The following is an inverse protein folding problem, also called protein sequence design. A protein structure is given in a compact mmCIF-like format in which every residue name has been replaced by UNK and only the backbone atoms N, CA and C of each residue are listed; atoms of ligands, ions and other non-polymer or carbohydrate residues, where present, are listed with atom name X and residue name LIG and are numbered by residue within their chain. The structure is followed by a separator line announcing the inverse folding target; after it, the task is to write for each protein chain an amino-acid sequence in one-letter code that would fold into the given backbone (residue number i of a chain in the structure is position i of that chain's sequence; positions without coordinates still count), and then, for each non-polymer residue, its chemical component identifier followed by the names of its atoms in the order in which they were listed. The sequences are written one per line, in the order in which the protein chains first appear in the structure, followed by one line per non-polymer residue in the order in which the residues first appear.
data_IF_771134272371
#
_entry.id   IF_771134272371
#
_cell.length_a   1.000
_cell.length_b   1.000
_cell.length_c   1.000
_cell.angle_alpha   90.00
_cell.angle_beta   90.00
_cell.angle_gamma   90.00
#
_symmetry.space_group_name_H-M   'P 1'
#
loop_
_entity.id
_entity.type
_entity.pdbx_description
1 polymer ?
#
# COMPACT_ATOMS: atom_id res chain seq x y z
N UNK A 1 -16.58 51.15 27.47
CA UNK A 1 -15.91 50.87 26.11
C UNK A 1 -15.30 49.32 26.44
N UNK A 2 -16.16 48.24 25.54
CA UNK A 2 -16.14 46.89 25.87
C UNK A 2 -15.43 46.18 24.72
N UNK A 3 -13.90 45.93 24.73
CA UNK A 3 -13.48 45.22 23.37
C UNK A 3 -13.84 43.63 23.69
N UNK A 4 -15.11 42.98 23.05
CA UNK A 4 -15.24 41.68 22.85
C UNK A 4 -14.61 41.18 22.00
N UNK A 5 -13.16 40.61 22.65
CA UNK A 5 -12.23 39.28 22.05
C UNK A 5 -12.95 38.65 21.43
N UNK A 6 -12.98 38.78 19.95
CA UNK A 6 -13.52 37.45 19.25
C UNK A 6 -12.64 36.47 19.42
N UNK A 7 -12.97 35.53 20.21
CA UNK A 7 -12.27 34.00 20.01
C UNK A 7 -12.26 33.85 18.37
N UNK A 8 -10.96 34.12 17.76
CA UNK A 8 -10.84 33.14 16.60
C UNK A 8 -11.06 31.55 17.41
N UNK A 9 -11.45 31.14 16.38
CA UNK A 9 -11.60 29.53 16.65
C UNK A 9 -10.58 29.44 16.08
N UNK A 10 -9.34 29.11 16.12
CA UNK A 10 -8.28 28.69 15.27
C UNK A 10 -8.78 27.31 15.13
N UNK A 11 -9.18 26.98 13.72
CA UNK A 11 -9.65 25.54 12.90
C UNK A 11 -8.17 24.65 13.14
N UNK A 12 -8.14 23.64 14.26
CA UNK A 12 -7.21 23.07 14.37
C UNK A 12 -6.69 22.81 12.75
N UNK A 13 -5.00 23.04 12.40
CA UNK A 13 -4.85 22.41 11.47
C UNK A 13 -5.23 21.51 11.26
N UNK A 14 -6.03 20.90 10.09
CA UNK A 14 -6.06 19.39 10.07
C UNK A 14 -4.88 18.83 8.82
N UNK A 15 -4.12 17.87 9.57
CA UNK A 15 -3.28 16.89 8.15
C UNK A 15 -3.91 16.08 7.68
N UNK A 16 -4.25 16.23 6.90
CA UNK A 16 -5.17 15.72 5.55
C UNK A 16 -4.10 14.22 5.60
N UNK A 17 -2.54 14.34 5.59
CA UNK A 17 -1.88 12.97 5.52
C UNK A 17 -0.64 12.99 6.73
N UNK A 18 -0.05 12.07 7.57
CA UNK A 18 0.79 11.80 8.27
C UNK A 18 1.29 10.59 8.02
N UNK A 19 2.90 11.13 8.00
CA UNK A 19 3.21 9.38 7.83
C UNK A 19 3.31 8.98 9.75
N UNK A 20 2.98 7.54 9.19
CA UNK A 20 2.60 6.13 10.52
C UNK A 20 3.97 5.05 10.83
N UNK A 21 3.94 4.43 11.86
CA UNK A 21 4.75 3.16 11.58
C UNK A 21 4.08 2.88 11.76
N UNK A 22 3.80 1.09 10.93
CA UNK A 22 2.81 -0.26 11.49
C UNK A 22 3.60 -0.75 12.35
N UNK A 23 2.13 -0.91 13.08
CA UNK A 23 2.37 -1.64 14.58
C UNK A 23 1.99 -3.20 14.50
N UNK A 24 1.10 -3.59 13.54
CA UNK A 24 0.65 -4.83 13.25
C UNK A 24 0.43 -4.72 11.87
N UNK A 25 0.98 -6.05 11.12
CA UNK A 25 1.16 -6.11 9.90
C UNK A 25 0.03 -6.52 9.14
N UNK A 26 -0.31 -6.92 7.77
CA UNK A 26 -0.96 -8.35 6.85
C UNK A 26 -3.04 -7.57 6.91
N UNK A 27 -3.71 -7.95 6.69
CA UNK A 27 -5.05 -7.97 6.44
C UNK A 27 -5.47 -7.24 7.67
N UNK A 28 -4.99 -7.43 9.22
CA UNK A 28 -5.76 -6.48 9.81
C UNK A 28 -4.61 -5.93 10.43
N UNK A 29 -4.13 -4.98 9.44
CA UNK A 29 -2.95 -3.76 9.93
C UNK A 29 -3.43 -2.62 10.62
N UNK A 30 -2.42 -2.82 11.61
CA UNK A 30 -2.75 -1.20 12.37
C UNK A 30 -1.36 -0.35 12.60
N UNK A 31 -1.59 0.61 12.86
CA UNK A 31 -0.39 2.20 12.55
C UNK A 31 -0.14 2.90 13.50
N UNK A 32 0.17 3.35 13.83
CA UNK A 32 0.93 4.03 15.04
C UNK A 32 0.83 5.93 14.28
N UNK A 33 0.68 6.39 14.91
CA UNK A 33 0.44 8.07 14.21
C UNK A 33 0.96 8.55 15.67
N UNK A 34 -0.24 9.82 15.69
CA UNK A 34 -0.35 10.40 17.17
C UNK A 34 -0.96 8.92 18.44
N UNK A 35 -1.18 7.75 17.88
CA UNK A 35 -1.92 7.32 18.96
C UNK A 35 -2.31 5.58 17.84
N UNK A 36 -2.38 4.26 18.30
CA UNK A 36 -2.02 3.24 17.65
C UNK A 36 -3.96 3.45 16.86
N UNK A 37 -3.97 2.73 15.63
CA UNK A 37 -4.99 2.60 14.85
C UNK A 37 -5.47 1.02 14.46
N UNK A 38 -6.29 0.51 15.29
CA UNK A 38 -6.53 -0.57 14.67
C UNK A 38 -7.60 -0.96 13.32
N UNK A 39 -7.39 -2.08 12.52
CA UNK A 39 -8.25 -2.69 11.35
C UNK A 39 -7.96 -1.31 10.48
N UNK A 40 -6.69 -0.99 10.13
CA UNK A 40 -6.06 -0.15 9.04
C UNK A 40 -6.70 -0.51 7.82
N UNK A 41 -7.43 0.20 7.14
CA UNK A 41 -7.86 -0.52 5.55
C UNK A 41 -6.75 0.48 4.63
N UNK A 42 -6.34 -0.93 3.89
CA UNK A 42 -5.07 -0.61 2.95
C UNK A 42 -5.74 -0.46 1.61
N UNK A 43 -5.50 0.53 1.29
CA UNK A 43 -5.55 1.46 0.06
C UNK A 43 -4.28 0.83 -1.02
N UNK A 44 -4.65 0.93 -2.39
CA UNK A 44 -3.47 0.58 -3.44
C UNK A 44 -3.53 1.45 -4.58
N UNK A 45 -2.56 1.25 -5.58
CA UNK A 45 -3.38 1.56 -7.30
C UNK A 45 -3.84 0.57 -7.62
N UNK A 46 -5.08 0.81 -8.57
CA UNK A 46 -5.68 -0.56 -8.95
C UNK A 46 -4.50 -1.49 -9.88
N UNK A 47 -4.80 -2.83 -9.19
CA UNK A 47 -4.11 -3.69 -9.84
C UNK A 47 -2.69 -3.94 -9.53
N UNK A 48 -2.88 -3.40 -7.99
CA UNK A 48 -1.73 -3.35 -7.30
C UNK A 48 -1.91 -3.94 -5.63
N UNK A 49 -1.46 -5.12 -5.09
CA UNK A 49 -1.93 -5.44 -3.71
C UNK A 49 -0.80 -5.62 -2.72
N UNK A 50 -0.66 -5.15 -1.56
CA UNK A 50 0.36 -5.45 -0.90
C UNK A 50 0.23 -5.27 0.60
N UNK A 51 1.17 -6.13 1.74
CA UNK A 51 0.08 -6.29 2.67
C UNK A 51 1.29 -5.72 3.52
N UNK A 52 1.63 -4.66 4.72
CA UNK A 52 2.35 -3.73 5.29
C UNK A 52 2.85 -4.71 6.49
N UNK A 53 4.48 -4.48 6.48
CA UNK A 53 4.77 -5.07 7.43
C UNK A 53 4.81 -4.48 8.57
N UNK A 54 5.17 -5.20 9.84
CA UNK A 54 5.36 -4.41 11.12
C UNK A 54 6.95 -3.69 10.92
N UNK A 55 6.62 -2.55 11.16
CA UNK A 55 7.56 -1.39 11.24
C UNK A 55 7.80 -0.50 9.95
N UNK A 56 7.21 -0.87 8.84
CA UNK A 56 7.34 0.21 7.67
C UNK A 56 6.39 1.37 8.24
N UNK A 57 7.20 2.51 7.49
CA UNK A 57 7.13 3.52 7.56
C UNK A 57 6.26 3.97 6.51
N UNK A 58 4.39 4.38 6.71
CA UNK A 58 3.54 4.56 5.85
C UNK A 58 2.37 5.82 5.96
N UNK A 59 2.19 6.26 4.75
CA UNK A 59 1.36 7.23 4.58
C UNK A 59 -0.06 7.15 5.17
N UNK A 60 -0.18 7.76 6.42
CA UNK A 60 -1.73 7.27 7.19
C UNK A 60 -2.17 8.80 6.23
N UNK A 61 -3.42 8.40 5.83
CA UNK A 61 -4.60 9.29 4.85
C UNK A 61 -5.83 9.57 5.77
N UNK A 62 -6.17 11.42 6.74
CA UNK A 62 -6.56 11.54 7.31
C UNK A 62 -7.84 12.30 6.54
N UNK A 63 -8.70 11.74 5.30
CA UNK A 63 -10.09 12.16 4.81
C UNK A 63 -10.85 12.65 5.50
N UNK A 64 -11.08 13.81 5.22
CA UNK A 64 -12.60 14.70 5.45
C UNK A 64 -13.71 15.14 4.50
N UNK A 65 -13.33 15.22 3.03
CA UNK A 65 -13.54 15.71 1.57
C UNK A 65 -13.46 14.38 0.83
N UNK A 66 -13.78 14.80 -0.52
CA UNK A 66 -14.25 13.52 -1.58
C UNK A 66 -12.85 13.16 -1.77
N UNK A 67 -12.29 12.46 -2.00
CA UNK A 67 -10.48 11.76 -3.03
C UNK A 67 -10.79 10.57 -3.40
N UNK A 68 -9.90 9.91 -4.42
CA UNK A 68 -9.39 9.14 -5.33
C UNK A 68 -8.17 8.43 -4.56
N UNK A 69 -7.96 7.79 -4.02
CA UNK A 69 -6.59 7.81 -3.23
C UNK A 69 -5.85 6.70 -4.10
N UNK A 70 -6.93 5.45 -4.03
CA UNK A 70 -7.05 4.02 -4.81
C UNK A 70 -7.75 3.61 -4.24
N UNK A 71 -7.34 1.77 -4.38
CA UNK A 71 -8.61 1.28 -4.62
C UNK A 71 -8.36 0.94 -3.36
N UNK A 72 -9.40 0.02 -2.44
CA UNK A 72 -9.79 -0.56 -1.27
C UNK A 72 -9.41 -2.05 -1.65
N UNK A 73 -8.33 -2.32 -1.16
CA UNK A 73 -7.77 -3.64 -0.98
C UNK A 73 -8.68 -4.73 -0.68
N UNK A 74 -9.06 -6.00 -1.25
CA UNK A 74 -9.96 -6.65 -0.26
C UNK A 74 -9.66 -7.85 0.72
N UNK A 75 -8.37 -7.76 1.24
CA UNK A 75 -7.62 -8.53 1.66
C UNK A 75 -7.57 -9.65 0.99
N UNK A 76 -6.57 -10.37 1.01
CA UNK A 76 -5.89 -11.73 -0.11
C UNK A 76 -4.38 -11.92 1.16
N UNK A 77 -4.47 -13.37 0.02
CA UNK A 77 -3.43 -14.45 0.86
C UNK A 77 -2.12 -13.85 0.57
N UNK A 78 -1.54 -12.79 1.04
CA UNK A 78 -0.24 -12.41 1.21
C UNK A 78 0.37 -12.17 2.01
N UNK A 79 1.42 -12.78 2.54
CA UNK A 79 2.08 -12.37 3.67
C UNK A 79 2.62 -11.01 3.73
N UNK A 80 2.67 -10.41 5.35
CA UNK A 80 3.13 -8.98 5.40
C UNK A 80 4.73 -9.14 4.30
N UNK A 81 4.58 -7.66 3.78
CA UNK A 81 5.98 -7.62 2.86
C UNK A 81 5.36 -7.77 1.45
N UNK A 82 5.06 -9.39 1.16
CA UNK A 82 4.61 -9.52 -0.07
C UNK A 82 3.96 -8.81 -0.70
N UNK A 83 3.88 -8.76 -2.45
CA UNK A 83 3.51 -8.08 -3.10
C UNK A 83 2.90 -8.55 -4.32
N UNK A 84 1.23 -8.35 -4.74
CA UNK A 84 0.74 -8.87 -6.28
C UNK A 84 0.72 -7.41 -6.55
N UNK A 85 1.18 -7.83 -8.16
CA UNK A 85 0.60 -6.86 -9.83
C UNK A 85 -0.13 -7.96 -10.37
N UNK A 86 -1.30 -7.48 -10.85
CA UNK A 86 -2.38 -8.41 -11.43
C UNK A 86 -3.54 -6.98 -11.91
N UNK A 87 -3.86 -8.17 -13.38
CA UNK A 87 -4.86 -8.10 -14.31
C UNK A 87 -6.05 -8.60 -14.92
N UNK A 88 -7.02 -9.01 -14.70
CA UNK A 88 -8.19 -9.97 -15.16
C UNK A 88 -7.06 -11.46 -15.25
N UNK A 89 -6.79 -11.69 -16.22
CA UNK A 89 -6.12 -13.29 -15.95
C UNK A 89 -4.91 -13.03 -15.75
N UNK A 90 -3.70 -11.91 -15.63
CA UNK A 90 -2.18 -12.54 -15.78
C UNK A 90 -1.74 -11.48 -13.91
N UNK A 91 -1.24 -12.05 -13.18
CA UNK A 91 -0.37 -11.84 -12.46
C UNK A 91 1.19 -11.92 -12.03
N UNK A 92 2.03 -10.84 -10.94
CA UNK A 92 3.14 -11.20 -10.80
C UNK A 92 3.55 -11.25 -9.54
N UNK A 93 3.22 -12.14 -8.49
CA UNK A 93 3.63 -12.53 -6.97
C UNK A 93 5.60 -12.19 -6.30
N UNK A 94 5.60 -11.19 -5.65
CA UNK A 94 6.36 -11.16 -5.09
C UNK A 94 6.10 -12.04 -3.63
N UNK A 95 7.12 -12.76 -3.32
CA UNK A 95 6.89 -13.75 -1.65
C UNK A 95 8.11 -13.24 -1.37
N UNK A 96 7.98 -13.35 0.26
CA UNK A 96 9.35 -13.30 1.38
C UNK A 96 10.23 -14.26 0.93
N UNK A 97 9.95 -15.34 0.59
CA UNK A 97 10.78 -16.28 0.07
C UNK A 97 12.06 -15.87 -0.75
N UNK A 98 11.68 -14.91 -1.39
CA UNK A 98 12.81 -14.94 -3.20
C UNK A 98 11.81 -15.26 -4.04
N UNK A 99 10.72 -16.41 -4.06
CA UNK A 99 10.06 -16.64 -5.29
C UNK A 99 9.48 -15.74 -5.77
N UNK A 100 9.25 -15.79 -7.69
CA UNK A 100 8.32 -14.93 -7.81
C UNK A 100 7.58 -15.77 -8.75
N UNK A 101 6.59 -15.83 -8.61
CA UNK A 101 5.00 -16.32 -9.29
C UNK A 101 4.90 -15.74 -10.55
N UNK A 102 4.40 -16.24 -11.79
CA UNK A 102 4.05 -15.75 -12.74
C UNK A 102 3.05 -16.09 -13.52
N UNK A 103 1.64 -15.54 -12.90
CA UNK A 103 0.55 -16.23 -14.05
C UNK A 103 0.04 -15.80 -15.24
N UNK A 104 -0.30 -15.82 -16.19
CA UNK A 104 -0.59 -15.90 -17.26
C UNK A 104 0.17 -15.63 -18.99
N UNK A 105 0.23 -15.28 -19.63
CA UNK A 105 0.95 -15.53 -21.09
C UNK A 105 1.96 -14.33 -20.58
N UNK A 106 3.54 -15.08 -20.79
CA UNK A 106 4.53 -14.35 -20.65
C UNK A 106 5.21 -14.21 -22.38
N UNK A 107 5.20 -12.78 -22.69
CA UNK A 107 6.11 -12.82 -23.64
C UNK A 107 7.27 -11.74 -23.99
N UNK A 108 8.27 -12.03 -24.19
CA UNK A 108 9.25 -11.27 -23.66
C UNK A 108 9.55 -11.05 -25.28
N UNK A 109 9.97 -9.75 -25.45
CA UNK A 109 10.39 -8.85 -26.64
C UNK A 109 11.58 -8.34 -26.38
N UNK A 110 12.95 -9.13 -26.47
CA UNK A 110 14.13 -8.84 -26.25
C UNK A 110 15.33 -10.35 -25.81
N UNK A 111 15.88 -10.56 -25.42
CA UNK A 111 16.66 -11.10 -24.50
C UNK A 111 16.48 -11.59 -23.51
N UNK A 112 16.52 -12.89 -22.81
CA UNK A 112 15.86 -13.31 -21.84
C UNK A 112 17.37 -14.67 -21.35
N UNK A 113 17.24 -14.31 -19.90
CA UNK A 113 18.89 -14.90 -19.13
C UNK A 113 18.00 -16.06 -18.46
N UNK A 114 18.78 -16.93 -18.05
CA UNK A 114 18.32 -17.79 -16.65
C UNK A 114 20.12 -18.21 -16.45
N UNK A 115 20.43 -17.97 -15.06
CA UNK A 115 21.41 -18.38 -14.10
C UNK A 115 22.34 -17.80 -15.13
N UNK A 116 22.56 -16.79 -16.34
CA UNK A 116 23.78 -16.21 -16.83
C UNK A 116 23.52 -16.67 -18.02
N UNK A 117 22.85 -17.34 -18.46
CA UNK A 117 22.85 -17.98 -19.85
C UNK A 117 21.95 -17.45 -20.53
N UNK A 118 21.68 -17.36 -22.21
CA UNK A 118 21.08 -16.86 -22.94
C UNK A 118 19.90 -17.72 -23.17
N UNK A 119 18.81 -17.33 -23.16
CA UNK A 119 17.48 -18.48 -23.48
C UNK A 119 17.44 -18.33 -24.88
N UNK A 120 17.61 -19.21 -25.88
CA UNK A 120 17.71 -19.44 -27.38
C UNK A 120 16.01 -19.19 -27.70
N UNK A 121 14.99 -19.01 -28.42
CA UNK A 121 13.81 -19.00 -28.42
C UNK A 121 13.93 -19.26 -30.05
N UNK A 122 13.34 -20.84 -30.61
CA UNK A 122 12.83 -21.51 -31.72
C UNK A 122 12.49 -20.48 -32.67
#
# INVERSE_FOLDING_TARGET
MWLSKRIVQETPEFEPATLGTVSIGGEDAAVVTDGEKRNARVISPGGYCWQPSASDSVLVIKGNELYVPGVLQSGGALQPGEVLIYSGGASIRLKNSGEIELNGRVEISGEAFVNGRRVLTE
#
